data_IF_327487461647
#
_entry.id   IF_327487461647
#
_cell.length_a   1.000
_cell.length_b   1.000
_cell.length_c   1.000
_cell.angle_alpha   90.00
_cell.angle_beta   90.00
_cell.angle_gamma   90.00
#
_symmetry.space_group_name_H-M   'P 1'
#
loop_
_entity.id
_entity.type
_entity.pdbx_description
1 polymer ?
#
# COMPACT_ATOMS: atom_id res chain seq x y z
N UNK A 1 -13.75 -9.87 2.97
CA UNK A 1 -14.47 -8.97 1.92
C UNK A 1 -15.75 -9.16 1.33
N UNK A 2 -16.38 -7.68 2.08
CA UNK A 2 -17.93 -7.34 1.61
C UNK A 2 -17.73 -6.58 0.44
N UNK A 3 -19.18 -6.48 0.01
CA UNK A 3 -19.00 -5.84 -1.06
C UNK A 3 -18.59 -4.60 -1.10
N UNK A 4 -19.56 -3.70 -0.29
CA UNK A 4 -19.11 -2.21 0.23
C UNK A 4 -17.73 -1.87 0.03
N UNK A 5 -16.68 -2.79 0.48
CA UNK A 5 -15.41 -2.67 0.40
C UNK A 5 -14.96 -3.10 -1.07
N UNK A 6 -15.02 -4.00 -1.68
CA UNK A 6 -15.06 -4.23 -3.13
C UNK A 6 -14.74 -2.59 -3.91
N UNK A 7 -16.36 -1.83 -3.97
CA UNK A 7 -16.78 -0.98 -4.22
C UNK A 7 -15.72 0.17 -3.69
N UNK A 8 -15.42 0.47 -2.61
CA UNK A 8 -14.49 1.38 -1.94
C UNK A 8 -12.69 0.88 -2.53
N UNK A 9 -12.07 -0.30 -2.53
CA UNK A 9 -10.93 -0.41 -3.47
C UNK A 9 -10.53 0.22 -4.65
N UNK A 10 -12.23 -0.54 -5.83
CA UNK A 10 -12.34 0.17 -6.92
C UNK A 10 -12.29 1.46 -7.36
N UNK A 11 -12.65 2.40 -6.12
CA UNK A 11 -12.68 3.75 -6.27
C UNK A 11 -11.26 4.26 -6.33
N UNK A 12 -11.22 3.82 -4.82
CA UNK A 12 -9.42 4.47 -4.11
C UNK A 12 -8.54 3.95 -5.48
N UNK A 13 -7.84 2.36 -5.93
CA UNK A 13 -7.34 2.14 -6.90
C UNK A 13 -7.88 3.18 -8.19
N UNK A 14 -8.60 2.98 -8.86
CA UNK A 14 -9.04 4.33 -9.94
C UNK A 14 -8.27 5.58 -10.11
N UNK A 15 -7.93 6.77 -8.58
CA UNK A 15 -7.15 6.99 -8.52
C UNK A 15 -6.33 7.65 -8.15
N UNK A 16 -5.39 6.35 -7.35
CA UNK A 16 -4.10 6.23 -6.92
C UNK A 16 -3.13 5.66 -8.14
N UNK A 17 -4.04 4.94 -8.98
CA UNK A 17 -2.96 4.22 -10.07
C UNK A 17 -2.15 5.06 -10.72
N UNK A 18 -2.60 6.20 -11.43
CA UNK A 18 -1.97 7.08 -12.06
C UNK A 18 -0.54 7.66 -11.50
N UNK A 19 -0.85 7.38 -10.19
CA UNK A 19 0.50 8.20 -9.02
C UNK A 19 1.21 6.95 -9.10
N UNK A 20 0.97 5.71 -9.09
CA UNK A 20 1.61 4.79 -8.14
C UNK A 20 3.28 4.26 -9.21
N UNK A 21 4.42 3.98 -8.45
CA UNK A 21 5.18 3.62 -9.41
C UNK A 21 4.99 2.81 -11.06
N UNK A 22 5.75 2.64 -11.74
CA UNK A 22 5.74 1.71 -12.78
C UNK A 22 6.07 0.33 -12.32
N UNK A 23 6.97 0.07 -11.33
CA UNK A 23 7.59 -1.36 -11.00
C UNK A 23 6.70 -1.84 -9.87
N UNK A 24 6.03 -1.22 -9.34
CA UNK A 24 4.90 -1.71 -8.40
C UNK A 24 3.92 -2.53 -9.42
N UNK A 25 4.04 -4.07 -8.61
CA UNK A 25 3.11 -4.95 -9.36
C UNK A 25 2.39 -5.73 -8.33
N UNK A 26 2.64 -5.68 -6.98
CA UNK A 26 1.78 -6.00 -5.84
C UNK A 26 0.31 -5.13 -5.59
N UNK A 27 -0.61 -6.23 -5.61
CA UNK A 27 -2.17 -6.08 -5.71
C UNK A 27 -3.15 -4.93 -7.10
N UNK A 28 -2.04 -4.73 -8.37
CA UNK A 28 -2.37 -4.10 -9.22
C UNK A 28 -3.25 -4.74 -10.15
N UNK A 29 -4.06 -4.49 -11.08
CA UNK A 29 -4.62 -5.22 -12.27
C UNK A 29 -3.85 -5.52 -13.01
N UNK A 30 -4.18 -6.80 -13.70
CA UNK A 30 -3.18 -7.47 -14.75
C UNK A 30 -1.69 -7.58 -14.53
N UNK A 31 -1.46 -7.30 -13.13
CA UNK A 31 0.35 -7.35 -13.04
C UNK A 31 0.25 -8.74 -11.47
N UNK A 32 1.15 -9.43 -11.85
CA UNK A 32 1.72 -9.91 -10.79
C UNK A 32 3.26 -10.38 -10.48
N UNK A 33 3.31 -11.39 -9.08
CA UNK A 33 4.63 -11.67 -8.82
C UNK A 33 5.46 -11.80 -10.27
N UNK A 34 4.88 -12.46 -11.22
CA UNK A 34 5.55 -13.41 -12.35
C UNK A 34 5.96 -12.33 -13.22
N UNK A 35 5.23 -11.17 -13.57
CA UNK A 35 6.14 -9.72 -13.79
C UNK A 35 7.22 -9.54 -13.58
N UNK A 36 6.70 -9.40 -11.96
CA UNK A 36 8.41 -8.63 -11.41
C UNK A 36 9.46 -9.36 -10.60
N UNK A 37 8.85 -10.29 -11.04
CA UNK A 37 10.15 -11.67 -11.47
C UNK A 37 10.82 -11.81 -13.24
N UNK A 38 10.04 -11.46 -13.95
CA UNK A 38 10.66 -11.47 -15.18
C UNK A 38 11.61 -10.16 -15.50
N UNK A 39 10.91 -8.66 -14.93
CA UNK A 39 11.70 -7.47 -15.16
C UNK A 39 12.78 -7.51 -14.57
N UNK A 40 12.94 -7.99 -13.16
CA UNK A 40 13.92 -8.52 -12.32
C UNK A 40 15.21 -8.98 -13.33
N UNK A 41 14.60 -10.31 -13.28
CA UNK A 41 15.33 -11.17 -14.43
C UNK A 41 15.93 -10.23 -15.70
N UNK A 42 15.04 -9.66 -16.32
CA UNK A 42 15.69 -9.29 -17.72
C UNK A 42 16.91 -8.14 -17.51
N UNK A 43 16.30 -7.36 -16.30
CA UNK A 43 17.58 -6.14 -15.90
C UNK A 43 18.72 -6.77 -15.60
N UNK A 44 18.53 -7.86 -14.73
CA UNK A 44 19.85 -8.41 -14.79
C UNK A 44 20.66 -9.19 -15.29
N UNK A 45 20.25 -9.92 -16.54
CA UNK A 45 20.27 -10.33 -17.67
C UNK A 45 21.54 -9.01 -18.63
N UNK A 46 20.69 -8.40 -18.70
CA UNK A 46 21.13 -6.89 -19.17
C UNK A 46 22.37 -6.65 -19.23
N UNK A 47 22.80 -6.16 -17.65
CA UNK A 47 23.65 -5.37 -16.82
C UNK A 47 24.94 -6.93 -16.66
N UNK A 48 24.51 -8.58 -17.02
CA UNK A 48 25.11 -9.28 -17.15
C UNK A 48 26.28 -8.83 -18.53
N UNK A 49 25.24 -9.18 -19.30
CA UNK A 49 25.93 -8.89 -20.61
C UNK A 49 26.94 -7.77 -21.05
N UNK A 50 26.74 -6.42 -19.94
CA UNK A 50 27.63 -5.46 -20.01
C UNK A 50 28.67 -5.73 -18.99
N UNK A 51 28.97 -7.30 -18.57
CA UNK A 51 29.95 -7.29 -17.57
C UNK A 51 29.98 -6.60 -16.06
N UNK A 52 28.48 -5.79 -15.81
CA UNK A 52 28.85 -5.06 -14.64
C UNK A 52 28.69 -6.32 -13.26
N UNK A 53 29.07 -5.49 -11.92
CA UNK A 53 28.67 -6.28 -10.84
C UNK A 53 27.35 -6.34 -10.28
N UNK A 54 26.51 -6.97 -10.01
CA UNK A 54 25.20 -6.54 -9.51
C UNK A 54 24.98 -7.04 -8.00
N UNK A 55 24.54 -6.37 -7.14
CA UNK A 55 24.18 -5.96 -5.75
C UNK A 55 22.67 -6.58 -5.75
N UNK A 56 21.94 -7.55 -6.02
CA UNK A 56 20.24 -7.37 -4.91
C UNK A 56 20.42 -7.31 -3.47
N UNK A 57 19.25 -6.16 -3.12
CA UNK A 57 18.94 -6.29 -1.77
C UNK A 57 17.41 -6.55 -1.65
N UNK A 58 16.96 -7.54 -1.22
CA UNK A 58 15.88 -7.70 -0.42
C UNK A 58 15.11 -7.37 0.50
N UNK A 59 13.76 -6.51 0.56
CA UNK A 59 13.75 -6.06 2.14
C UNK A 59 12.11 -6.92 2.11
N UNK A 60 11.49 -7.40 3.16
CA UNK A 60 10.26 -7.69 3.65
C UNK A 60 9.82 -7.07 4.51
N UNK A 61 8.74 -6.17 5.11
CA UNK A 61 8.21 -5.80 6.33
C UNK A 61 7.59 -6.81 6.70
N UNK A 62 7.73 -6.90 8.23
CA UNK A 62 7.16 -8.20 8.95
C UNK A 62 6.12 -7.53 9.59
N UNK A 63 4.84 -8.37 9.35
CA UNK A 63 3.22 -7.11 9.81
C UNK A 63 2.75 -6.47 9.17
N UNK A 64 3.07 -6.38 8.20
CA UNK A 64 2.70 -5.08 7.42
C UNK A 64 2.00 -4.58 7.23
N UNK A 65 0.85 -4.91 7.57
CA UNK A 65 -0.64 -4.30 8.00
C UNK A 65 -1.11 -4.28 9.09
N UNK A 66 -0.19 -5.01 10.18
CA UNK A 66 -0.24 -4.62 11.45
C UNK A 66 0.41 -3.99 12.13
N UNK A 67 1.34 -3.19 11.37
CA UNK A 67 2.50 -2.32 12.25
C UNK A 67 2.35 -1.09 11.22
N UNK A 68 1.62 -1.06 10.32
CA UNK A 68 1.02 0.61 9.42
C UNK A 68 0.72 1.62 10.19
N UNK A 69 1.25 2.22 9.98
CA UNK A 69 1.20 3.64 10.83
C UNK A 69 -0.01 4.42 9.97
N UNK A 70 -1.24 4.37 10.42
CA UNK A 70 -2.47 4.70 9.96
C UNK A 70 -2.50 6.47 9.79
N UNK A 71 -1.80 6.64 10.69
CA UNK A 71 -1.90 8.38 10.13
C UNK A 71 -0.94 9.20 8.81
N UNK A 72 0.23 8.34 8.78
CA UNK A 72 0.88 8.68 7.58
C UNK A 72 0.34 8.12 6.51
N UNK A 73 -0.70 6.54 6.83
CA UNK A 73 -1.54 6.56 5.38
C UNK A 73 -2.65 7.84 4.70
N UNK A 74 -3.44 7.96 6.37
CA UNK A 74 -4.25 9.35 6.14
C UNK A 74 -3.37 10.71 5.21
N UNK A 75 -2.37 10.97 5.86
CA UNK A 75 -1.49 11.84 5.20
C UNK A 75 -1.23 11.82 3.67
N UNK A 76 -1.13 10.52 3.31
CA UNK A 76 -0.49 9.92 2.32
C UNK A 76 -1.55 10.37 0.84
N UNK A 77 -2.87 10.11 1.63
CA UNK A 77 -4.57 9.97 0.62
C UNK A 77 -4.47 11.62 0.51
N UNK A 78 -4.29 12.72 1.68
CA UNK A 78 -4.59 14.12 1.19
C UNK A 78 -3.22 14.38 0.28
N UNK A 79 -2.57 13.99 0.37
CA UNK A 79 -0.90 14.42 -0.76
C UNK A 79 -1.03 13.94 -1.92
N UNK A 80 -1.80 12.69 -1.96
CA UNK A 80 -2.36 12.61 -3.46
C UNK A 80 -3.61 12.70 -3.81
N UNK A 81 -3.67 13.97 -3.19
CA UNK A 81 -5.05 14.92 -3.22
C UNK A 81 -6.46 13.89 -3.43
N UNK A 82 -6.56 12.71 -2.41
CA UNK A 82 -8.33 11.87 -1.93
C UNK A 82 -8.97 12.74 -2.19
N UNK A 83 -10.07 12.22 -3.25
CA UNK A 83 -11.48 13.42 -2.88
C UNK A 83 -11.69 13.04 -1.53
N UNK A 84 -12.89 14.07 -1.08
CA UNK A 84 -13.20 14.26 0.33
C UNK A 84 -14.30 12.78 0.83
N UNK A 85 -15.17 12.02 -0.60
CA UNK A 85 -15.49 10.94 -0.12
C UNK A 85 -15.11 9.98 -0.22
N UNK A 86 -13.87 9.57 -0.69
CA UNK A 86 -13.20 8.58 -0.50
C UNK A 86 -12.11 8.45 0.60
N UNK A 87 -11.79 9.91 0.91
CA UNK A 87 -10.79 9.77 2.41
C UNK A 87 -12.23 9.46 3.73
N UNK A 88 -12.87 10.09 3.30
CA UNK A 88 -14.22 10.00 4.51
C UNK A 88 -14.56 8.16 4.56
N UNK A 89 -14.55 7.60 3.71
CA UNK A 89 -14.79 6.00 3.70
C UNK A 89 -13.71 5.47 4.37
N UNK A 90 -12.56 5.73 3.61
CA UNK A 90 -11.12 5.31 4.56
C UNK A 90 -10.75 5.33 5.22
N UNK A 91 -11.22 6.44 6.05
CA UNK A 91 -11.18 6.89 7.40
C UNK A 91 -12.16 6.56 8.68
N UNK A 92 -13.75 5.95 7.98
CA UNK A 92 -14.16 5.28 8.63
C UNK A 92 -13.95 3.47 8.89
N UNK A 93 -13.36 3.62 7.78
CA UNK A 93 -13.27 1.98 7.58
C UNK A 93 -11.75 1.92 8.50
N UNK A 94 -11.01 2.91 8.95
CA UNK A 94 -10.10 2.46 9.70
C UNK A 94 -10.39 3.32 11.15
N UNK A 95 -11.62 3.41 11.58
CA UNK A 95 -12.15 3.88 12.72
C UNK A 95 -12.00 2.56 13.85
N UNK A 96 -12.19 1.91 13.23
CA UNK A 96 -12.05 0.63 14.10
C UNK A 96 -10.33 -0.19 14.84
N UNK A 97 -9.68 0.70 13.77
CA UNK A 97 -7.85 0.64 14.16
C UNK A 97 -7.29 1.66 15.56
N UNK A 98 -8.42 2.41 15.98
CA UNK A 98 -8.31 3.50 16.83
C UNK A 98 -7.48 2.86 18.37
N UNK A 99 -6.74 2.89 18.97
CA UNK A 99 -6.47 2.41 20.29
C UNK A 99 -7.42 2.72 21.52
N UNK A 100 -7.84 1.99 21.41
CA UNK A 100 -8.87 2.30 22.85
C UNK A 100 -7.87 2.42 24.31
N UNK A 101 -7.52 3.48 24.80
CA UNK A 101 -6.50 3.09 26.00
C UNK A 101 -7.52 3.28 27.12
N UNK A 102 -7.27 1.87 27.61
CA UNK A 102 -8.33 1.69 29.24
C UNK A 102 -7.52 1.90 30.20
N UNK A 103 -7.32 3.02 31.57
CA UNK A 103 -6.37 3.06 32.19
C UNK A 103 -6.99 3.52 33.47
N UNK A 104 -7.00 3.21 34.36
CA UNK A 104 -7.67 3.42 35.62
C UNK A 104 -9.22 3.66 35.80
N UNK A 105 -10.18 2.96 35.32
CA UNK A 105 -11.50 3.07 34.89
C UNK A 105 -11.67 4.37 33.80
N UNK A 106 -10.92 5.17 33.27
CA UNK A 106 -11.11 6.12 32.08
C UNK A 106 -11.13 5.29 30.53
N UNK A 107 -11.77 5.57 30.00
CA UNK A 107 -11.40 5.22 28.48
C UNK A 107 -10.64 6.36 27.39
N UNK A 108 -9.52 6.34 27.26
CA UNK A 108 -9.38 7.47 26.15
C UNK A 108 -9.05 6.76 24.46
N UNK A 109 -9.70 7.44 23.81
CA UNK A 109 -9.54 7.50 22.43
C UNK A 109 -8.35 8.54 21.51
N UNK A 110 -7.16 7.86 21.27
CA UNK A 110 -6.65 8.38 20.26
C UNK A 110 -6.83 8.31 18.81
#
# INVERSE_FOLDING_TARGET
MTLMERMQVGRLQWHLMPRLQATQYGFMPQRGAENAFYDLMTYIYEELILKKIILMVSLDIEGAFDNAWWLALKAQLLAYNCPVNLYGMVRGYLRDFEVIVRYAGRESRK
#
